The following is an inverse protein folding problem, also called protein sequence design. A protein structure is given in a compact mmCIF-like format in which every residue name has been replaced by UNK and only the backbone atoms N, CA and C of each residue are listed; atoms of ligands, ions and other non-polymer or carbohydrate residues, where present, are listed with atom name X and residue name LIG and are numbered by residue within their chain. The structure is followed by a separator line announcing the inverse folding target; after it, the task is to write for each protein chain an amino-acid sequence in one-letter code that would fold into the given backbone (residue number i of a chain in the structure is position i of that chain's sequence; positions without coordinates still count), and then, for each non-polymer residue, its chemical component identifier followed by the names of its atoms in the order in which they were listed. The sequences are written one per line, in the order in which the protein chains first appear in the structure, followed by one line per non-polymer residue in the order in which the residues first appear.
data_IF_969072298240
#
_entry.id   IF_969072298240
#
_cell.length_a   1.000
_cell.length_b   1.000
_cell.length_c   1.000
_cell.angle_alpha   90.00
_cell.angle_beta   90.00
_cell.angle_gamma   90.00
#
_symmetry.space_group_name_H-M   'P 1'
#
loop_
_entity.id
_entity.type
_entity.pdbx_description
1 polymer ?
#
# COMPACT_ATOMS: atom_id res chain seq x y z
N UNK A 1 -33.46 10.32 16.95
CA UNK A 1 -32.43 10.34 16.34
C UNK A 1 -32.89 9.50 14.97
N UNK A 2 -32.71 9.95 13.64
CA UNK A 2 -32.96 8.96 12.85
C UNK A 2 -31.20 8.05 12.83
N UNK A 3 -31.72 6.77 12.80
CA UNK A 3 -31.21 5.38 12.24
C UNK A 3 -30.53 5.88 11.24
N UNK A 4 -29.40 6.25 10.75
CA UNK A 4 -28.81 5.99 9.36
C UNK A 4 -28.30 4.71 8.87
N UNK A 5 -29.71 4.48 7.56
CA UNK A 5 -29.40 3.53 7.05
C UNK A 5 -28.10 3.62 5.79
N UNK A 6 -26.90 2.34 6.01
CA UNK A 6 -25.99 1.86 5.04
C UNK A 6 -26.57 2.21 3.64
N UNK A 7 -25.87 2.99 3.02
CA UNK A 7 -25.76 2.94 1.41
C UNK A 7 -25.20 2.03 0.97
N UNK A 8 -25.76 1.44 -0.30
CA UNK A 8 -25.22 0.54 -0.77
C UNK A 8 -23.59 0.18 -1.24
N UNK A 9 -22.85 1.50 -0.88
CA UNK A 9 -21.55 1.72 -1.17
C UNK A 9 -20.86 2.24 -0.18
N UNK A 10 -21.44 2.45 0.95
CA UNK A 10 -20.71 3.12 1.96
C UNK A 10 -19.44 1.75 2.50
N UNK A 11 -18.37 1.66 2.74
CA UNK A 11 -17.43 1.14 2.94
C UNK A 11 -17.97 0.69 4.40
N UNK A 12 -18.36 -1.13 4.34
CA UNK A 12 -18.54 -2.00 5.51
C UNK A 12 -17.75 -1.69 6.81
N UNK A 13 -16.73 -0.90 6.54
CA UNK A 13 -15.82 -0.48 7.48
C UNK A 13 -16.49 0.65 7.94
N UNK A 14 -17.53 1.66 7.87
CA UNK A 14 -17.99 2.60 8.65
C UNK A 14 -18.70 2.24 10.03
N UNK A 15 -19.14 0.50 10.18
CA UNK A 15 -19.77 0.14 11.49
C UNK A 15 -19.44 -1.26 11.55
N UNK A 16 -18.45 -2.04 11.10
CA UNK A 16 -18.27 -3.05 11.73
C UNK A 16 -16.96 -3.98 13.10
N UNK A 17 -17.33 -3.72 13.89
CA UNK A 17 -16.23 -3.61 15.09
C UNK A 17 -16.09 -5.15 15.18
N UNK A 18 -16.59 -6.04 14.79
CA UNK A 18 -16.82 -7.77 14.74
C UNK A 18 -15.40 -8.48 14.52
N UNK A 19 -15.49 -9.50 15.63
CA UNK A 19 -14.16 -10.53 15.59
C UNK A 19 -13.84 -10.96 14.39
N UNK A 20 -12.54 -11.56 13.95
CA UNK A 20 -11.89 -11.72 12.81
C UNK A 20 -12.78 -12.64 11.63
N UNK A 21 -13.16 -13.74 11.94
CA UNK A 21 -13.51 -14.78 11.23
C UNK A 21 -14.49 -14.30 10.25
N UNK A 22 -15.89 -13.48 11.20
CA UNK A 22 -17.06 -13.21 10.30
C UNK A 22 -17.04 -12.25 9.39
N UNK A 23 -15.72 -11.27 10.11
CA UNK A 23 -15.44 -9.81 9.44
C UNK A 23 -14.92 -10.03 7.92
N UNK A 24 -14.16 -11.23 7.72
CA UNK A 24 -13.36 -11.55 6.50
C UNK A 24 -14.29 -12.37 5.56
N UNK A 25 -15.40 -12.74 5.75
CA UNK A 25 -16.72 -13.54 5.10
C UNK A 25 -17.34 -12.28 4.63
N UNK A 26 -17.84 -11.60 6.08
CA UNK A 26 -18.45 -10.71 5.21
C UNK A 26 -18.13 -9.58 4.24
N UNK A 27 -16.48 -9.23 4.16
CA UNK A 27 -15.92 -8.46 3.48
C UNK A 27 -15.64 -9.18 1.90
N UNK A 28 -15.76 -10.46 1.76
CA UNK A 28 -15.90 -11.05 0.50
C UNK A 28 -17.15 -11.53 0.11
N UNK A 29 -18.05 -11.76 0.53
CA UNK A 29 -19.26 -11.74 0.21
C UNK A 29 -19.85 -10.14 -0.14
N UNK A 30 -19.57 -9.16 0.47
CA UNK A 30 -19.67 -7.62 -0.15
C UNK A 30 -19.19 -7.70 -1.26
N UNK A 31 -18.13 -8.51 -1.08
CA UNK A 31 -17.41 -7.70 -2.93
C UNK A 31 -17.86 -8.53 -4.04
N UNK A 32 -17.89 -10.24 -4.10
CA UNK A 32 -18.89 -11.01 -4.59
C UNK A 32 -20.09 -10.08 -4.87
N UNK A 33 -21.09 -9.94 -4.27
CA UNK A 33 -22.52 -8.86 -4.31
C UNK A 33 -22.24 -7.87 -4.77
N UNK A 34 -20.87 -7.05 -4.54
CA UNK A 34 -20.90 -5.67 -6.02
C UNK A 34 -19.92 -6.06 -7.29
N UNK A 35 -19.58 -7.08 -7.40
CA UNK A 35 -19.03 -7.56 -8.69
C UNK A 35 -19.82 -8.36 -9.27
N UNK A 36 -20.83 -8.88 -9.04
CA UNK A 36 -21.85 -9.13 -9.74
C UNK A 36 -23.22 -8.21 -10.32
N UNK A 37 -22.90 -7.45 -9.33
CA UNK A 37 -24.20 -6.02 -9.68
C UNK A 37 -22.83 -4.83 -10.35
N UNK A 38 -21.89 -5.24 -10.86
CA UNK A 38 -21.00 -3.91 -11.15
C UNK A 38 -21.84 -2.85 -11.97
N UNK A 39 -22.39 -2.83 -13.01
CA UNK A 39 -23.06 -1.78 -13.59
C UNK A 39 -24.12 -1.10 -12.99
N UNK A 40 -24.94 -1.91 -12.16
CA UNK A 40 -25.89 -0.82 -11.26
C UNK A 40 -24.68 -0.19 -10.41
N UNK A 41 -23.81 -0.55 -9.72
CA UNK A 41 -22.80 -0.09 -8.70
C UNK A 41 -22.41 1.10 -9.33
N UNK A 42 -21.83 0.87 -10.67
CA UNK A 42 -21.39 2.37 -11.18
C UNK A 42 -22.15 2.99 -11.37
N UNK A 43 -23.73 3.23 -12.11
CA UNK A 43 -24.73 4.16 -11.91
C UNK A 43 -24.62 4.82 -10.22
N UNK A 44 -24.91 3.95 -9.31
CA UNK A 44 -25.29 4.43 -8.54
C UNK A 44 -24.14 5.72 -8.02
N UNK A 45 -22.55 5.23 -8.62
CA UNK A 45 -21.87 6.02 -7.61
C UNK A 45 -21.50 7.00 -8.51
N UNK A 46 -21.74 6.86 -9.45
CA UNK A 46 -21.80 8.66 -10.66
C UNK A 46 -23.36 9.27 -9.91
N UNK A 47 -23.98 8.63 -9.74
CA UNK A 47 -25.22 9.33 -9.00
C UNK A 47 -24.97 10.57 -8.03
N UNK A 48 -24.37 9.68 -6.87
CA UNK A 48 -23.41 10.14 -5.50
C UNK A 48 -22.53 11.08 -5.84
N UNK A 49 -21.73 11.09 -6.61
CA UNK A 49 -20.34 11.94 -7.31
C UNK A 49 -21.05 13.30 -7.51
N UNK A 50 -21.69 12.84 -8.43
CA UNK A 50 -22.43 14.16 -8.66
C UNK A 50 -23.76 14.99 -8.39
N UNK A 51 -24.56 14.63 -7.18
CA UNK A 51 -25.19 15.22 -6.08
C UNK A 51 -24.21 15.76 -4.98
N UNK A 52 -23.17 15.00 -4.71
CA UNK A 52 -22.38 15.59 -3.74
C UNK A 52 -21.20 16.87 -4.18
N UNK A 53 -20.98 16.92 -5.62
CA UNK A 53 -20.59 17.82 -5.91
C UNK A 53 -21.20 18.91 -6.97
N UNK A 54 -22.65 18.66 -6.89
CA UNK A 54 -23.28 19.48 -7.59
C UNK A 54 -22.78 21.38 -7.64
N UNK A 55 -22.71 21.64 -8.33
CA UNK A 55 -22.82 23.24 -8.57
C UNK A 55 -21.27 23.77 -8.50
N UNK A 56 -20.23 23.01 -8.22
CA UNK A 56 -19.10 23.00 -8.05
C UNK A 56 -18.75 23.33 -9.45
N UNK A 57 -17.49 24.50 -9.84
CA UNK A 57 -17.54 25.47 -10.76
C UNK A 57 -17.10 24.48 -12.24
N UNK A 58 -16.59 23.41 -11.73
CA UNK A 58 -16.23 22.77 -13.14
C UNK A 58 -17.09 21.79 -13.70
N UNK A 59 -18.58 21.41 -12.43
CA UNK A 59 -19.59 20.69 -13.24
C UNK A 59 -20.50 21.89 -13.77
N UNK A 60 -20.88 22.77 -13.23
CA UNK A 60 -21.59 23.86 -13.74
C UNK A 60 -21.37 24.14 -15.37
N UNK A 61 -20.33 24.17 -15.87
CA UNK A 61 -19.55 24.46 -17.02
C UNK A 61 -20.73 23.39 -18.24
N UNK A 62 -20.63 21.98 -17.45
CA UNK A 62 -21.66 21.30 -18.48
C UNK A 62 -22.90 20.91 -17.64
N UNK A 63 -23.30 21.02 -16.92
CA UNK A 63 -24.59 20.42 -16.04
C UNK A 63 -25.08 21.79 -15.18
N UNK A 64 -24.43 22.51 -15.58
CA UNK A 64 -25.03 23.82 -15.02
C UNK A 64 -26.79 24.37 -15.40
N UNK A 65 -27.32 24.23 -16.70
CA UNK A 65 -28.20 24.05 -17.47
C UNK A 65 -29.32 23.44 -17.01
N UNK A 66 -29.13 22.09 -16.14
CA UNK A 66 -29.67 20.56 -15.72
C UNK A 66 -29.83 20.80 -14.17
N UNK A 67 -31.15 20.31 -14.49
CA UNK A 67 -31.48 20.22 -12.60
C UNK A 67 -31.72 18.45 -12.27
N UNK A 68 -30.07 18.35 -12.30
CA UNK A 68 -29.65 16.89 -12.58
C UNK A 68 -30.06 16.12 -10.84
N UNK A 69 -30.49 17.32 -9.74
CA UNK A 69 -31.08 16.33 -8.82
C UNK A 69 -32.65 15.81 -8.35
N UNK A 70 -33.04 16.35 -9.78
CA UNK A 70 -34.75 15.42 -9.83
C UNK A 70 -34.19 14.61 -10.84
N UNK A 71 -33.41 14.15 -11.54
CA UNK A 71 -33.46 13.09 -12.52
C UNK A 71 -32.99 11.35 -11.79
N UNK A 72 -33.54 10.58 -12.41
CA UNK A 72 -33.28 9.10 -12.14
C UNK A 72 -31.95 9.05 -12.78
N UNK A 73 -31.25 7.97 -12.31
CA UNK A 73 -29.79 7.62 -12.21
C UNK A 73 -29.86 6.83 -13.61
N UNK A 74 -30.29 6.04 -14.57
CA UNK A 74 -30.39 5.75 -15.50
C UNK A 74 -30.49 7.74 -16.65
N UNK A 75 -30.95 8.08 -16.70
CA UNK A 75 -31.05 9.56 -16.99
C UNK A 75 -29.81 10.29 -16.85
N UNK A 76 -29.24 9.97 -15.72
CA UNK A 76 -28.42 11.06 -14.92
C UNK A 76 -27.04 10.55 -15.70
N UNK A 77 -26.36 9.37 -15.89
CA UNK A 77 -25.88 8.60 -16.47
C UNK A 77 -25.69 8.70 -17.78
N UNK A 78 -26.95 8.83 -18.44
CA UNK A 78 -26.86 9.16 -20.18
C UNK A 78 -26.82 10.62 -20.17
N UNK A 79 -27.05 11.47 -19.69
CA UNK A 79 -26.79 12.93 -19.77
C UNK A 79 -25.00 13.22 -19.54
N UNK A 80 -24.52 13.09 -18.16
CA UNK A 80 -23.69 13.02 -17.72
C UNK A 80 -22.49 12.17 -18.92
N UNK A 81 -22.89 11.47 -19.26
CA UNK A 81 -21.95 10.73 -20.70
C UNK A 81 -22.08 11.22 -21.95
N UNK A 82 -22.87 12.06 -22.17
CA UNK A 82 -23.25 13.01 -23.35
C UNK A 82 -22.30 14.38 -23.52
N UNK A 83 -23.01 14.94 -22.25
CA UNK A 83 -22.25 16.37 -21.94
C UNK A 83 -20.87 16.89 -21.42
N UNK A 84 -20.48 15.90 -20.26
CA UNK A 84 -19.08 15.52 -19.79
C UNK A 84 -17.73 15.40 -20.62
N UNK A 85 -17.39 16.47 -21.38
CA UNK A 85 -15.91 15.61 -21.85
C UNK A 85 -15.02 14.90 -21.48
N UNK A 86 -14.54 13.87 -22.20
CA UNK A 86 -13.19 13.29 -21.34
C UNK A 86 -12.06 14.28 -21.49
N UNK A 87 -11.45 14.86 -20.22
CA UNK A 87 -10.40 15.43 -19.53
C UNK A 87 -9.25 14.56 -19.08
N UNK A 88 -8.07 14.83 -19.52
CA UNK A 88 -7.05 15.01 -19.19
C UNK A 88 -6.63 15.75 -17.80
N UNK A 89 -5.22 15.59 -17.36
CA UNK A 89 -4.65 16.60 -16.46
C UNK A 89 -4.51 17.91 -16.90
N UNK A 90 -4.31 18.33 -17.70
CA UNK A 90 -4.02 20.24 -18.67
C UNK A 90 -5.46 20.76 -18.40
N UNK A 91 -6.39 19.75 -18.70
CA UNK A 91 -7.99 20.41 -18.41
C UNK A 91 -8.10 20.96 -17.04
N UNK A 92 -7.35 19.96 -16.11
CA UNK A 92 -7.50 20.07 -14.82
C UNK A 92 -6.15 21.40 -13.34
N UNK A 93 -5.42 21.13 -14.59
CA UNK A 93 -3.83 21.77 -13.86
C UNK A 93 -4.43 23.46 -13.13
N UNK A 94 -5.24 24.06 -14.33
CA UNK A 94 -5.64 25.66 -13.78
C UNK A 94 -6.61 25.41 -11.80
N UNK A 95 -7.27 24.09 -12.18
CA UNK A 95 -7.88 24.52 -11.17
C UNK A 95 -7.11 24.12 -9.59
N UNK A 96 -6.36 23.04 -10.40
CA UNK A 96 -5.15 22.35 -9.06
C UNK A 96 -4.33 23.33 -8.94
N UNK A 97 -3.96 24.77 -9.52
CA UNK A 97 -2.91 25.76 -9.17
C UNK A 97 -3.47 26.39 -8.26
N UNK A 98 -4.90 26.56 -8.62
CA UNK A 98 -5.88 27.48 -7.84
C UNK A 98 -5.84 26.99 -6.40
N UNK A 99 -6.73 25.71 -6.14
CA UNK A 99 -6.35 24.73 -5.01
C UNK A 99 -5.07 25.13 -4.15
N UNK A 100 -3.65 25.05 -5.03
CA UNK A 100 -3.01 24.99 -4.42
C UNK A 100 -2.29 26.21 -3.67
N UNK A 101 -2.82 27.22 -4.60
CA UNK A 101 -2.61 28.94 -4.02
C UNK A 101 -3.60 29.35 -2.88
N UNK A 102 -4.41 28.49 -2.42
CA UNK A 102 -5.32 28.46 -1.45
C UNK A 102 -6.54 29.12 -1.71
N UNK A 103 -7.42 28.97 -2.79
CA UNK A 103 -8.66 29.24 -3.24
C UNK A 103 -9.44 27.74 -2.51
N UNK A 104 -10.24 28.56 -1.77
CA UNK A 104 -11.25 27.88 -1.06
C UNK A 104 -12.81 27.46 -1.65
N UNK A 105 -13.02 28.28 -2.80
CA UNK A 105 -13.93 27.82 -3.70
C UNK A 105 -14.20 26.40 -4.15
N UNK A 106 -15.45 25.71 -4.12
CA UNK A 106 -15.76 24.90 -4.22
C UNK A 106 -15.23 24.63 -6.33
N UNK A 107 -14.56 23.88 -6.63
CA UNK A 107 -13.85 23.87 -7.70
C UNK A 107 -14.24 22.77 -8.30
N UNK A 108 -13.29 21.77 -7.76
CA UNK A 108 -13.47 20.62 -8.54
C UNK A 108 -14.77 19.69 -7.59
N UNK A 109 -15.05 19.71 -6.03
CA UNK A 109 -15.23 19.30 -5.50
C UNK A 109 -16.16 20.11 -4.26
N UNK A 110 -17.22 19.98 -3.76
CA UNK A 110 -17.72 20.32 -2.55
C UNK A 110 -16.87 20.04 -1.08
N UNK A 111 -15.87 18.94 -0.91
CA UNK A 111 -15.42 18.82 0.34
C UNK A 111 -14.08 19.85 0.12
N UNK A 112 -13.54 20.34 0.87
CA UNK A 112 -12.69 21.02 1.44
C UNK A 112 -11.19 20.28 1.17
N UNK A 113 -10.00 20.59 0.13
CA UNK A 113 -8.85 19.74 -0.11
C UNK A 113 -7.89 20.55 0.72
N UNK A 114 -7.58 19.60 1.55
CA UNK A 114 -6.30 20.39 2.52
C UNK A 114 -5.16 19.46 2.28
N UNK A 115 -5.00 18.40 1.49
CA UNK A 115 -3.73 17.73 1.09
C UNK A 115 -3.43 17.46 -0.23
N UNK A 116 -2.77 17.26 -1.01
CA UNK A 116 -2.46 16.99 -2.21
C UNK A 116 -1.28 16.36 -2.58
N UNK A 117 -2.15 15.07 -3.19
CA UNK A 117 -0.64 13.84 -3.82
C UNK A 117 0.07 14.36 -5.00
N UNK A 118 1.16 14.10 -5.16
CA UNK A 118 2.31 13.84 -6.42
C UNK A 118 1.75 12.74 -6.47
N UNK A 119 1.83 12.87 -8.43
CA UNK A 119 1.94 11.84 -9.41
C UNK A 119 3.29 11.61 -9.78
N UNK A 120 3.58 9.94 -9.94
CA UNK A 120 4.58 9.45 -10.70
C UNK A 120 4.89 9.76 -12.27
N UNK A 121 3.66 10.03 -12.62
CA UNK A 121 3.67 10.11 -14.41
C UNK A 121 3.94 11.58 -14.54
N UNK A 122 5.35 12.14 -15.12
CA UNK A 122 5.20 13.66 -15.73
C UNK A 122 5.11 13.97 -17.12
N UNK A 123 4.20 15.30 -16.99
CA UNK A 123 4.14 16.12 -18.42
C UNK A 123 4.98 17.10 -18.61
N UNK A 124 5.96 16.75 -18.92
CA UNK A 124 7.19 18.55 -19.08
C UNK A 124 7.69 18.45 -17.72
N UNK A 125 8.07 17.53 -16.91
CA UNK A 125 9.23 17.17 -15.97
C UNK A 125 8.80 17.75 -14.55
N UNK A 126 6.80 18.07 -14.48
CA UNK A 126 6.57 18.66 -13.18
C UNK A 126 5.43 17.68 -12.51
N UNK A 127 5.59 17.35 -11.23
CA UNK A 127 4.84 16.55 -10.93
C UNK A 127 3.35 16.84 -11.11
N UNK A 128 2.52 16.59 -11.17
CA UNK A 128 0.90 16.38 -10.98
C UNK A 128 0.40 16.46 -10.00
N UNK A 129 -0.31 17.70 -9.40
CA UNK A 129 -1.47 17.76 -8.08
C UNK A 129 -2.38 16.53 -8.51
N UNK A 130 -2.72 15.76 -7.53
CA UNK A 130 -4.08 15.35 -7.32
C UNK A 130 -4.83 15.44 -5.58
N UNK A 131 -6.07 15.89 -5.64
CA UNK A 131 -6.47 16.12 -4.87
C UNK A 131 -6.78 14.69 -3.62
N UNK A 132 -5.85 14.67 -2.19
CA UNK A 132 -5.83 13.57 -1.50
C UNK A 132 -6.99 13.60 -0.33
N UNK A 133 -8.05 13.12 -0.38
CA UNK A 133 -9.11 13.06 0.80
C UNK A 133 -9.38 12.14 1.67
N UNK A 134 -9.99 12.53 2.93
CA UNK A 134 -9.95 11.20 3.85
C UNK A 134 -10.64 9.92 2.94
N UNK A 135 -11.43 10.39 1.81
CA UNK A 135 -12.08 8.66 1.05
C UNK A 135 -10.93 8.08 0.09
N UNK A 136 -9.95 8.51 -0.34
CA UNK A 136 -8.77 8.15 -0.75
C UNK A 136 -8.13 7.16 0.23
N UNK A 137 -7.57 7.62 1.65
CA UNK A 137 -7.52 6.73 2.77
C UNK A 137 -8.32 5.55 2.65
N UNK A 138 -9.65 5.62 2.80
CA UNK A 138 -10.70 4.60 3.38
C UNK A 138 -10.36 3.74 2.24
N UNK A 139 -10.94 3.58 0.89
CA UNK A 139 -10.77 3.30 0.04
C UNK A 139 -10.01 2.18 -0.28
N UNK A 140 -8.49 2.83 0.05
CA UNK A 140 -7.21 2.31 0.41
C UNK A 140 -7.46 1.25 1.45
N UNK A 141 -8.08 1.66 2.56
CA UNK A 141 -7.97 0.43 3.20
C UNK A 141 -9.26 -0.33 2.65
N UNK A 142 -10.29 -0.05 2.64
CA UNK A 142 -10.92 -1.58 1.87
C UNK A 142 -10.18 -2.04 1.12
N UNK A 143 -9.58 -1.85 0.20
CA UNK A 143 -9.06 -2.64 -0.87
C UNK A 143 -7.74 -3.84 -0.12
N UNK A 144 -6.83 -3.11 0.42
CA UNK A 144 -6.17 -3.78 1.64
C UNK A 144 -7.01 -5.08 2.52
N UNK A 145 -7.78 -4.43 3.07
CA UNK A 145 -8.64 -5.56 3.89
C UNK A 145 -9.25 -6.69 3.04
N UNK A 146 -9.79 -5.87 1.69
CA UNK A 146 -10.19 -7.41 1.42
C UNK A 146 -8.83 -8.17 0.20
N UNK A 147 -8.07 -7.55 0.00
CA UNK A 147 -7.06 -8.38 -0.02
C UNK A 147 -6.16 -9.26 0.56
N UNK A 148 -6.68 -9.31 2.06
CA UNK A 148 -5.92 -9.66 3.03
C UNK A 148 -6.67 -10.95 3.53
N UNK A 149 -8.35 -10.74 3.54
CA UNK A 149 -8.94 -11.75 3.73
C UNK A 149 -9.26 -13.07 2.86
N UNK A 150 -8.85 -12.32 1.61
CA UNK A 150 -8.72 -13.26 0.55
C UNK A 150 -7.38 -14.06 0.39
N UNK A 151 -6.46 -13.49 0.91
CA UNK A 151 -5.01 -14.17 1.39
C UNK A 151 -4.88 -14.98 2.58
N UNK A 152 -5.68 -14.64 3.49
CA UNK A 152 -5.79 -15.33 4.84
C UNK A 152 -6.57 -16.84 4.49
N UNK A 153 -7.23 -16.68 3.72
CA UNK A 153 -8.13 -18.22 2.81
C UNK A 153 -6.81 -19.24 2.83
N UNK A 154 -5.85 -18.75 2.24
CA UNK A 154 -4.85 -19.90 1.99
C UNK A 154 -3.53 -19.45 2.62
N UNK A 155 -3.49 -18.46 3.23
CA UNK A 155 -2.14 -18.13 3.64
C UNK A 155 -2.17 -17.64 5.43
N UNK A 156 -3.21 -17.97 6.44
CA UNK A 156 -3.82 -17.42 7.45
C UNK A 156 -2.76 -16.78 8.57
N UNK A 157 -2.00 -15.66 8.81
CA UNK A 157 -1.47 -15.21 9.86
C UNK A 157 -1.80 -16.01 11.41
N UNK A 158 -0.61 -16.14 11.62
CA UNK A 158 -0.86 -16.77 13.51
C UNK A 158 -0.27 -15.40 14.02
N UNK A 159 -1.21 -15.81 15.09
CA UNK A 159 -1.18 -14.85 16.65
C UNK A 159 0.34 -14.36 16.79
N UNK A 160 0.21 -13.69 16.67
CA UNK A 160 1.97 -12.66 16.96
C UNK A 160 3.07 -12.54 15.60
N UNK A 161 2.22 -13.12 14.37
CA UNK A 161 2.61 -13.08 13.24
C UNK A 161 2.99 -11.77 12.66
N UNK A 162 4.26 -11.38 11.99
CA UNK A 162 4.33 -10.08 11.60
C UNK A 162 4.57 -10.09 9.84
N UNK A 163 4.88 -8.41 9.65
CA UNK A 163 4.90 -8.30 7.56
C UNK A 163 6.18 -7.74 7.36
N UNK A 164 7.19 -7.86 7.39
CA UNK A 164 8.71 -7.48 6.87
C UNK A 164 8.56 -6.61 5.51
N UNK A 165 7.76 -5.12 6.06
CA UNK A 165 7.10 -4.29 4.64
C UNK A 165 8.12 -3.30 4.48
N UNK A 166 9.04 -3.29 3.00
CA UNK A 166 9.83 -2.53 2.86
C UNK A 166 9.06 -0.64 1.83
N UNK A 167 8.57 -0.08 2.95
CA UNK A 167 7.28 0.94 2.71
C UNK A 167 8.10 2.35 3.32
N UNK A 168 8.77 3.46 2.37
CA UNK A 168 9.43 4.29 2.40
C UNK A 168 7.64 5.82 2.62
N UNK A 169 7.92 6.68 3.34
CA UNK A 169 7.37 7.81 3.47
C UNK A 169 8.24 9.07 2.63
N UNK A 170 8.18 9.58 1.82
CA UNK A 170 8.29 10.84 1.11
C UNK A 170 8.65 12.17 2.10
N UNK A 171 9.60 13.06 2.21
CA UNK A 171 8.90 14.29 2.20
C UNK A 171 8.13 15.03 2.28
N UNK A 172 7.04 15.84 2.96
CA UNK A 172 6.43 16.37 2.89
C UNK A 172 6.57 18.03 3.00
N UNK A 173 5.81 18.75 2.19
CA UNK A 173 5.80 20.04 1.68
C UNK A 173 4.48 20.94 1.68
N UNK A 174 4.53 22.72 2.39
CA UNK A 174 3.05 23.16 2.03
C UNK A 174 4.00 23.88 0.66
N UNK A 175 2.20 23.48 0.10
CA UNK A 175 1.72 24.80 -0.97
C UNK A 175 1.67 26.49 -0.52
N UNK A 176 1.36 27.13 -1.46
CA UNK A 176 1.83 28.89 -1.30
C UNK A 176 0.47 29.17 -0.41
N UNK A 177 -0.83 28.00 -0.80
CA UNK A 177 -1.98 27.95 0.06
C UNK A 177 -2.26 27.17 1.38
N UNK A 178 -0.84 26.54 1.72
CA UNK A 178 -0.92 26.24 3.05
C UNK A 178 -1.31 24.79 3.33
N UNK A 179 -1.79 24.15 2.45
CA UNK A 179 -2.13 22.88 1.62
C UNK A 179 -0.76 21.80 1.86
N UNK A 180 -0.92 20.23 2.61
CA UNK A 180 0.23 19.63 2.31
C UNK A 180 0.24 18.56 1.50
N UNK A 181 1.13 18.79 0.77
CA UNK A 181 1.65 18.06 -0.07
C UNK A 181 2.90 16.45 0.13
N UNK A 182 2.44 15.63 -0.57
CA UNK A 182 3.64 14.08 -0.58
C UNK A 182 3.15 13.29 -1.56
N UNK A 183 3.70 11.61 -1.61
CA UNK A 183 2.91 10.80 -2.38
C UNK A 183 2.03 10.45 -2.16
N UNK A 184 0.96 9.70 -3.05
CA UNK A 184 -0.64 9.05 -1.91
C UNK A 184 -0.02 8.16 -0.96
N UNK A 185 0.78 7.27 -1.21
CA UNK A 185 1.93 6.12 -0.36
C UNK A 185 1.76 6.75 1.49
N UNK A 186 2.33 8.00 1.26
CA UNK A 186 3.27 8.97 2.19
C UNK A 186 1.62 9.38 3.06
N UNK A 187 0.52 10.02 2.08
CA UNK A 187 -0.38 10.30 3.24
C UNK A 187 -1.33 9.05 3.67
N UNK A 188 -1.05 8.06 3.09
CA UNK A 188 -1.75 6.57 3.37
C UNK A 188 -0.83 6.47 4.77
N UNK A 189 0.33 5.90 4.91
CA UNK A 189 0.94 5.84 5.63
C UNK A 189 1.64 6.58 7.27
N UNK A 190 0.62 7.79 6.87
CA UNK A 190 0.61 9.00 7.87
C UNK A 190 -0.65 8.74 8.24
N UNK A 191 -1.89 8.33 7.98
CA UNK A 191 -3.04 7.93 8.00
C UNK A 191 -3.49 7.28 9.24
N UNK A 192 -4.98 7.71 9.81
CA UNK A 192 -5.24 6.68 10.98
C UNK A 192 -5.88 5.13 10.53
N UNK A 193 -6.14 5.26 9.12
CA UNK A 193 -6.42 4.08 8.16
C UNK A 193 -5.89 2.94 7.90
N UNK A 194 -4.17 3.59 7.88
CA UNK A 194 -3.19 2.76 7.75
C UNK A 194 -3.15 1.54 9.34
N UNK A 195 -2.91 2.59 10.48
CA UNK A 195 -3.46 2.60 11.31
C UNK A 195 -4.51 0.98 11.76
N UNK A 196 -5.51 1.48 10.96
CA UNK A 196 -7.10 0.57 11.39
C UNK A 196 -6.54 -0.79 10.73
N UNK A 197 -5.96 -0.64 9.31
CA UNK A 197 -5.18 -1.62 8.12
C UNK A 197 -4.73 -2.80 9.04
N UNK A 198 -3.73 -2.70 10.25
CA UNK A 198 -2.46 -3.26 11.03
C UNK A 198 -3.70 -3.96 11.90
N UNK A 199 -4.40 -3.68 12.37
CA UNK A 199 -5.06 -4.15 13.31
C UNK A 199 -6.56 -4.91 12.96
N UNK A 200 -6.85 -4.37 12.09
CA UNK A 200 -8.42 -5.42 11.16
C UNK A 200 -7.37 -6.72 10.42
N UNK A 201 -6.61 -6.37 9.37
CA UNK A 201 -5.93 -7.56 9.34
C UNK A 201 -5.32 -8.82 9.98
N UNK A 202 -5.03 -8.08 11.33
CA UNK A 202 -3.40 -8.81 12.18
C UNK A 202 -2.48 -8.57 11.74
N UNK A 203 -2.05 -8.28 10.55
CA UNK A 203 -0.70 -7.79 10.19
C UNK A 203 0.11 -6.65 10.37
N UNK A 204 0.84 -6.79 11.39
CA UNK A 204 1.36 -5.79 12.15
C UNK A 204 2.77 -5.65 11.00
N UNK A 205 3.39 -4.41 10.97
CA UNK A 205 4.64 -4.25 10.58
C UNK A 205 6.06 -4.44 11.23
N UNK A 206 7.09 -5.15 11.27
CA UNK A 206 8.24 -5.13 12.01
C UNK A 206 8.72 -3.52 11.98
N UNK A 207 8.49 -2.53 11.40
CA UNK A 207 8.73 -1.10 11.55
C UNK A 207 7.93 -0.07 11.81
N UNK A 208 8.41 0.50 13.13
CA UNK A 208 7.83 1.50 13.48
C UNK A 208 7.24 2.58 12.59
N UNK A 209 6.38 3.28 13.23
CA UNK A 209 6.35 4.69 12.05
C UNK A 209 7.33 5.68 11.77
N UNK A 210 7.85 6.17 12.86
CA UNK A 210 9.37 6.80 12.96
C UNK A 210 10.51 5.82 11.72
N UNK A 211 10.55 5.23 11.48
CA UNK A 211 11.34 5.01 10.10
C UNK A 211 10.82 4.40 9.09
N UNK A 212 9.29 4.26 9.06
CA UNK A 212 8.64 4.27 7.66
C UNK A 212 8.67 5.51 7.44
N UNK A 213 8.31 6.87 8.35
CA UNK A 213 8.26 8.58 8.18
C UNK A 213 9.73 9.22 7.77
N UNK A 214 10.87 7.84 8.04
CA UNK A 214 12.08 8.95 8.18
C UNK A 214 12.71 9.90 7.44
N UNK A 215 12.11 9.57 6.11
CA UNK A 215 12.39 10.56 5.25
C UNK A 215 13.61 9.99 4.42
N UNK A 216 14.43 9.61 4.87
CA UNK A 216 16.08 9.04 4.41
C UNK A 216 15.72 7.63 3.82
N UNK A 217 15.90 7.49 2.97
CA UNK A 217 15.68 5.75 2.11
C UNK A 217 16.68 4.85 2.92
N UNK A 218 18.17 5.22 2.86
CA UNK A 218 19.20 4.30 3.17
C UNK A 218 19.35 3.85 5.26
N UNK A 219 18.63 4.59 5.57
CA UNK A 219 18.62 4.43 6.77
C UNK A 219 16.78 4.00 7.67
N UNK A 220 15.68 4.18 6.34
CA UNK A 220 14.76 3.33 6.58
C UNK A 220 15.47 1.80 6.04
N UNK A 221 15.70 2.08 4.93
CA UNK A 221 16.34 0.55 4.99
C UNK A 221 17.24 -0.44 5.70
N UNK A 222 18.30 0.33 6.38
CA UNK A 222 19.02 -0.56 7.49
C UNK A 222 18.07 -0.58 8.19
N UNK A 223 17.05 0.05 8.94
CA UNK A 223 16.06 -0.28 10.22
C UNK A 223 15.42 -1.21 9.55
N UNK A 224 14.26 -1.41 8.61
CA UNK A 224 13.43 -2.03 7.82
C UNK A 224 14.35 -4.10 8.28
N UNK A 225 15.62 -3.76 7.85
CA UNK A 225 16.41 -5.53 7.37
C UNK A 225 16.61 -5.23 9.39
N UNK A 226 17.37 -4.83 9.55
CA UNK A 226 17.53 -4.95 11.38
C UNK A 226 16.39 -5.39 11.86
N UNK A 227 14.85 -4.67 12.00
CA UNK A 227 13.87 -4.92 12.86
C UNK A 227 13.19 -6.20 12.48
N UNK A 228 13.08 -6.65 10.67
CA UNK A 228 12.94 -7.57 10.23
C UNK A 228 13.65 -8.90 10.68
N UNK A 229 15.37 -9.08 10.69
CA UNK A 229 15.79 -9.96 11.42
C UNK A 229 15.83 -10.07 12.83
N UNK A 230 15.54 -8.89 13.52
CA UNK A 230 15.01 -9.45 14.84
C UNK A 230 14.10 -9.71 15.52
N UNK A 231 12.66 -9.88 14.42
CA UNK A 231 11.85 -10.76 14.60
C UNK A 231 11.76 -11.57 13.56
N UNK A 232 12.75 -12.02 13.16
CA UNK A 232 13.54 -13.76 11.72
C UNK A 232 12.01 -14.57 12.30
N UNK A 233 12.17 -14.90 13.45
CA UNK A 233 10.71 -16.36 13.66
C UNK A 233 9.80 -15.58 13.86
N UNK A 234 9.06 -14.28 13.85
CA UNK A 234 8.00 -13.84 13.59
C UNK A 234 7.79 -13.18 12.24
N UNK A 235 8.33 -12.86 11.04
CA UNK A 235 7.81 -12.41 10.03
C UNK A 235 7.21 -13.63 9.17
N UNK A 236 5.82 -13.54 8.77
CA UNK A 236 5.36 -14.52 7.94
C UNK A 236 5.67 -13.87 6.41
N UNK A 237 5.23 -12.83 6.17
CA UNK A 237 5.57 -12.19 5.09
C UNK A 237 6.51 -10.97 4.72
N UNK A 238 7.15 -10.80 3.67
CA UNK A 238 8.31 -9.69 2.85
C UNK A 238 7.27 -9.30 1.78
N UNK A 239 7.35 -7.45 2.05
CA UNK A 239 6.34 -7.40 1.34
C UNK A 239 6.81 -6.07 0.86
N UNK A 240 6.53 -5.20 -0.68
CA UNK A 240 7.10 -3.90 -0.79
C UNK A 240 5.87 -3.43 -1.54
N UNK A 241 5.77 -2.31 -1.67
CA UNK A 241 4.91 -1.25 -2.77
C UNK A 241 5.27 -1.71 -4.67
N UNK A 242 6.70 -2.04 -4.43
CA UNK A 242 7.33 -2.41 -5.82
C UNK A 242 8.15 -3.52 -5.48
N UNK A 243 8.77 -4.41 -6.42
CA UNK A 243 9.74 -5.27 -6.32
C UNK A 243 11.34 -4.86 -6.36
N UNK A 244 11.08 -3.86 -7.04
CA UNK A 244 12.49 -3.22 -7.21
C UNK A 244 12.95 -2.49 -5.55
N UNK A 245 11.81 -2.35 -4.85
CA UNK A 245 12.56 -1.45 -3.05
C UNK A 245 12.73 -2.49 -2.41
N UNK A 246 12.41 -3.93 -2.50
CA UNK A 246 12.81 -5.19 -2.33
C UNK A 246 13.87 -5.30 -2.13
N UNK A 247 14.23 -5.85 -3.63
CA UNK A 247 15.65 -5.85 -4.29
C UNK A 247 16.77 -5.32 -4.11
N UNK A 248 16.19 -3.72 -3.56
CA UNK A 248 17.21 -2.74 -3.69
C UNK A 248 17.61 -3.13 -1.99
N UNK A 249 16.68 -3.41 -1.09
CA UNK A 249 16.56 -3.90 0.20
C UNK A 249 17.69 -4.99 0.39
N UNK A 250 17.51 -5.61 -0.19
CA UNK A 250 18.38 -7.00 -0.45
C UNK A 250 19.81 -6.85 -0.87
N UNK A 251 19.86 -6.33 -1.80
CA UNK A 251 21.19 -5.55 -2.43
C UNK A 251 22.25 -5.08 -1.57
N UNK A 252 21.44 -4.00 -0.17
CA UNK A 252 21.79 -3.23 0.72
C UNK A 252 21.87 -4.25 2.06
N UNK A 253 21.46 -4.93 2.03
CA UNK A 253 21.26 -5.94 3.23
C UNK A 253 23.11 -7.19 3.08
N UNK A 254 23.29 -7.27 1.59
CA UNK A 254 24.35 -8.40 1.18
C UNK A 254 25.40 -6.98 1.62
N UNK A 255 25.86 -6.16 1.80
CA UNK A 255 26.70 -5.52 2.07
C UNK A 255 26.68 -5.22 3.66
N UNK A 256 25.53 -4.94 4.31
CA UNK A 256 25.35 -4.53 5.47
C UNK A 256 25.15 -6.12 7.05
N UNK A 257 25.05 -6.88 6.28
CA UNK A 257 24.79 -7.64 7.54
C UNK A 257 25.79 -7.85 8.62
N UNK A 258 26.86 -7.89 8.71
CA UNK A 258 27.83 -8.11 9.88
C UNK A 258 27.52 -7.00 10.66
N UNK A 259 27.29 -5.68 9.97
CA UNK A 259 26.76 -4.32 10.78
C UNK A 259 25.46 -4.71 11.70
N UNK A 260 24.57 -4.84 10.81
CA UNK A 260 23.19 -5.55 11.34
C UNK A 260 23.39 -6.37 12.37
N UNK A 261 24.24 -8.07 12.52
CA UNK A 261 24.21 -8.53 13.52
C UNK A 261 24.89 -7.97 14.09
N UNK A 262 25.81 -7.35 14.73
CA UNK A 262 26.53 -6.43 15.33
C UNK A 262 25.63 -5.55 16.48
N UNK A 263 25.12 -4.94 15.86
CA UNK A 263 23.79 -4.08 16.66
C UNK A 263 22.50 -5.19 17.04
N UNK A 264 22.02 -5.88 16.19
CA UNK A 264 21.49 -7.17 16.68
C UNK A 264 21.95 -7.60 18.63
N UNK A 265 23.60 -8.22 18.45
CA UNK A 265 23.97 -8.79 19.64
C UNK A 265 24.10 -7.94 20.71
N UNK A 266 24.17 -6.23 19.95
CA UNK A 266 24.75 -5.49 21.02
C UNK A 266 23.50 -4.72 21.90
N UNK A 267 22.42 -4.70 21.14
CA UNK A 267 21.25 -4.28 21.44
C UNK A 267 21.29 -2.69 21.25
N UNK A 268 22.04 -2.19 19.79
CA UNK A 268 22.47 -1.30 19.61
C UNK A 268 22.21 -0.81 18.57
N UNK A 269 22.76 0.71 18.12
CA UNK A 269 21.87 0.90 16.59
C UNK A 269 23.13 1.82 16.23
N UNK A 270 23.35 1.35 14.57
CA UNK A 270 24.64 2.30 13.78
C UNK A 270 24.74 3.19 13.74
N UNK A 271 25.67 4.21 13.56
CA UNK A 271 25.87 5.92 13.56
C UNK A 271 25.55 6.00 12.14
N UNK A 272 25.19 4.97 11.06
CA UNK A 272 24.78 5.53 10.33
C UNK A 272 23.26 6.06 10.25
N UNK A 273 22.56 5.67 11.25
CA UNK A 273 21.17 6.25 12.31
C UNK A 273 21.21 7.45 12.24
N UNK A 274 20.60 8.69 11.69
CA UNK A 274 20.98 10.39 11.74
C UNK A 274 19.81 10.62 13.21
N UNK A 275 18.94 10.33 12.78
CA UNK A 275 17.54 10.39 12.50
C UNK A 275 17.29 10.10 14.38
N UNK A 276 16.95 10.90 15.27
CA UNK A 276 16.99 10.74 16.93
C UNK A 276 15.37 9.89 16.78
N UNK A 277 14.55 10.03 16.22
CA UNK A 277 13.54 9.76 16.26
C UNK A 277 13.12 8.33 15.69
N UNK A 278 13.98 7.80 14.78
CA UNK A 278 13.63 6.69 14.45
C UNK A 278 15.15 5.90 15.16
N UNK A 279 15.90 6.49 15.45
CA UNK A 279 16.92 5.89 16.78
C UNK A 279 16.27 5.25 17.92
N UNK A 280 15.34 6.31 18.73
CA UNK A 280 14.84 6.00 19.69
C UNK A 280 13.70 4.74 19.35
N UNK A 281 13.09 5.24 18.39
CA UNK A 281 12.04 4.24 18.00
C UNK A 281 12.62 2.73 17.50
N UNK A 282 13.46 2.48 17.24
CA UNK A 282 13.74 0.93 17.01
C UNK A 282 14.53 0.78 17.88
N UNK A 283 15.93 1.67 19.07
CA UNK A 283 16.26 1.29 20.42
C UNK A 283 14.69 0.70 21.49
N UNK A 284 13.44 1.34 21.30
CA UNK A 284 13.13 1.04 22.05
C UNK A 284 12.25 -0.70 22.24
N UNK A 285 12.75 -1.05 20.36
CA UNK A 285 12.44 -2.21 20.30
C UNK A 285 13.11 -3.62 20.26
N UNK A 286 14.53 -2.72 20.18
CA UNK A 286 15.50 -3.96 20.31
C UNK A 286 16.09 -4.01 21.64
N UNK A 287 16.94 -5.06 22.02
CA UNK A 287 17.25 -5.69 23.21
C UNK A 287 18.66 -6.69 23.12
N UNK A 288 19.70 -6.33 23.32
CA UNK A 288 20.77 -7.41 23.10
C UNK A 288 20.76 -9.04 23.44
N UNK A 289 20.66 -9.46 22.12
CA UNK A 289 19.95 -10.59 21.60
C UNK A 289 21.38 -11.33 21.34
N UNK A 290 22.88 -11.76 21.79
CA UNK A 290 23.66 -12.34 20.97
C UNK A 290 23.68 -13.89 20.44
N UNK A 291 22.66 -14.49 21.25
CA UNK A 291 22.16 -16.00 20.66
C UNK A 291 21.43 -15.57 18.97
N UNK A 292 20.73 -14.67 19.07
CA UNK A 292 19.86 -14.59 17.53
C UNK A 292 21.16 -13.93 16.75
N UNK A 293 21.91 -13.22 16.76
CA UNK A 293 22.85 -12.71 16.27
C UNK A 293 24.00 -13.62 15.88
N UNK A 294 24.33 -14.68 16.71
CA UNK A 294 25.56 -15.49 16.23
C UNK A 294 24.38 -16.90 14.83
N UNK A 295 23.44 -17.18 15.60
CA UNK A 295 22.49 -17.65 14.49
C UNK A 295 22.46 -17.02 12.79
N UNK A 296 21.65 -16.11 13.20
CA UNK A 296 21.69 -14.75 11.77
C UNK A 296 23.43 -15.18 10.98
N UNK A 297 24.28 -14.35 11.87
CA UNK A 297 26.12 -14.95 10.73
C UNK A 297 26.45 -15.90 10.54
N UNK A 298 26.11 -16.94 11.06
CA UNK A 298 26.17 -18.07 10.79
C UNK A 298 25.34 -18.44 9.37
N UNK A 299 24.08 -18.06 9.25
CA UNK A 299 23.10 -18.55 7.88
C UNK A 299 23.74 -17.47 7.12
N UNK A 300 24.33 -16.09 7.29
CA UNK A 300 24.67 -15.71 6.43
C UNK A 300 25.72 -15.88 5.64
N UNK A 301 27.07 -16.39 6.45
CA UNK A 301 28.07 -16.81 6.16
C UNK A 301 27.94 -17.95 5.16
N UNK A 302 26.59 -18.59 5.61
CA UNK A 302 26.52 -19.87 4.19
C UNK A 302 25.93 -19.08 3.55
N UNK A 303 25.39 -18.23 3.08
CA UNK A 303 24.34 -17.83 2.10
C UNK A 303 25.89 -16.88 1.15
N UNK A 304 26.59 -16.18 1.58
CA UNK A 304 27.36 -15.80 0.98
C UNK A 304 28.56 -16.71 0.51
N UNK A 305 28.30 -17.70 0.23
CA UNK A 305 29.38 -18.68 0.25
C UNK A 305 28.19 -19.42 -1.17
N UNK A 306 27.15 -19.18 -1.38
CA UNK A 306 25.84 -20.03 -2.40
C UNK A 306 25.71 -18.61 -3.69
N UNK A 307 26.26 -17.60 -2.81
CA UNK A 307 25.35 -16.27 -3.83
C UNK A 307 24.26 -15.88 -3.41
N UNK A 308 24.32 -15.56 -2.03
CA UNK A 308 23.02 -15.19 -1.56
C UNK A 308 21.62 -16.41 -1.76
N UNK A 309 21.72 -17.04 -2.54
CA UNK A 309 20.96 -18.23 -3.31
C UNK A 309 19.92 -18.65 -1.88
N UNK A 310 18.50 -18.45 -1.94
CA UNK A 310 17.66 -19.38 -0.66
C UNK A 310 17.93 -18.20 0.28
N UNK A 311 18.10 -17.41 0.67
CA UNK A 311 18.43 -16.22 1.57
C UNK A 311 16.80 -15.72 2.19
N UNK A 312 15.72 -15.71 1.75
CA UNK A 312 14.43 -15.55 2.12
C UNK A 312 14.33 -16.44 2.94
N UNK A 313 14.02 -17.72 2.73
CA UNK A 313 13.58 -18.87 3.58
C UNK A 313 14.28 -19.63 4.60
N UNK A 314 16.57 -19.26 4.44
CA UNK A 314 17.07 -19.37 5.10
C UNK A 314 17.07 -18.00 6.50
N UNK A 315 16.84 -16.74 6.41
CA UNK A 315 16.86 -15.71 7.18
C UNK A 315 15.32 -15.98 8.14
N UNK A 316 14.26 -16.04 7.27
CA UNK A 316 12.92 -15.79 7.57
C UNK A 316 12.17 -17.18 7.63
N UNK A 317 12.60 -18.44 8.36
CA UNK A 317 12.02 -19.50 8.13
C UNK A 317 10.49 -19.98 8.43
N UNK A 318 9.81 -18.74 9.04
CA UNK A 318 8.31 -18.69 8.82
C UNK A 318 7.90 -18.10 7.65
N UNK A 319 8.16 -17.50 7.32
CA UNK A 319 8.00 -16.51 5.54
C UNK A 319 7.39 -17.68 5.00
N UNK A 320 5.77 -17.39 4.72
CA UNK A 320 5.19 -17.88 3.60
C UNK A 320 5.59 -17.50 2.30
N UNK A 321 6.40 -18.92 1.82
CA UNK A 321 6.27 -18.99 0.29
C UNK A 321 5.92 -20.44 -0.50
N UNK A 322 5.48 -20.30 -1.59
CA UNK A 322 4.90 -21.64 -2.02
C UNK A 322 5.70 -22.54 -1.63
N UNK A 323 5.17 -23.86 -1.13
CA UNK A 323 5.72 -25.16 -1.04
C UNK A 323 5.82 -25.54 -2.40
N UNK A 324 5.99 -25.64 -3.72
CA UNK A 324 5.92 -26.40 -4.54
C UNK A 324 5.15 -28.06 -4.98
N UNK A 325 3.85 -27.83 -4.47
CA UNK A 325 2.85 -29.12 -4.57
C UNK A 325 3.41 -29.56 -6.06
N UNK A 326 4.30 -30.70 -5.96
CA UNK A 326 4.45 -31.98 -6.61
C UNK A 326 3.62 -32.49 -6.84
N UNK A 327 2.38 -32.12 -7.09
CA UNK A 327 1.40 -32.92 -8.39
C UNK A 327 1.64 -33.32 -9.87
N UNK A 328 2.40 -34.73 -9.61
CA UNK A 328 2.75 -35.03 -11.06
C UNK A 328 1.72 -35.06 -12.17
N UNK A 329 1.93 -34.27 -13.35
CA UNK A 329 1.46 -34.03 -14.41
C UNK A 329 1.94 -33.04 -15.49
N UNK A 330 2.38 -32.74 -16.30
CA UNK A 330 2.73 -31.86 -17.40
C UNK A 330 3.87 -30.77 -17.15
N UNK A 331 4.87 -31.21 -17.74
CA UNK A 331 6.02 -30.46 -17.81
C UNK A 331 5.85 -28.92 -18.32
N UNK A 332 5.69 -27.63 -17.28
CA UNK A 332 6.46 -26.60 -17.84
C UNK A 332 7.62 -26.27 -17.06
N UNK A 333 8.85 -26.83 -18.15
CA UNK A 333 9.94 -26.43 -17.98
C UNK A 333 10.25 -24.78 -17.46
N UNK A 334 10.27 -24.50 -16.10
CA UNK A 334 11.28 -23.24 -15.61
C UNK A 334 12.20 -23.23 -16.24
N UNK A 335 12.65 -22.20 -16.62
CA UNK A 335 14.08 -21.43 -17.31
C UNK A 335 14.44 -21.00 -15.81
N UNK A 336 15.84 -21.63 -16.08
CA UNK A 336 16.88 -21.56 -14.97
C UNK A 336 16.96 -19.90 -14.27
N UNK A 337 16.68 -20.30 -12.51
CA UNK A 337 16.69 -19.12 -12.09
C UNK A 337 17.68 -18.13 -12.42
N UNK A 338 18.20 -16.62 -12.11
CA UNK A 338 18.66 -15.83 -12.35
C UNK A 338 19.60 -14.99 -11.24
N UNK A 339 20.51 -15.32 -10.83
CA UNK A 339 21.04 -14.82 -9.23
C UNK A 339 20.76 -13.17 -9.32
N UNK A 340 20.29 -12.93 -8.46
CA UNK A 340 20.07 -11.37 -8.26
C UNK A 340 21.34 -9.94 -8.85
N UNK A 341 22.50 -11.09 -8.13
CA UNK A 341 23.92 -10.28 -9.02
C UNK A 341 23.71 -10.18 -10.32
N UNK A 342 22.79 -10.68 -11.44
CA UNK A 342 23.16 -10.94 -12.53
C UNK A 342 22.01 -10.22 -13.42
N UNK A 343 20.99 -9.29 -12.80
CA UNK A 343 20.04 -8.46 -13.55
C UNK A 343 20.31 -7.78 -14.03
N UNK A 344 19.96 -7.21 -15.20
CA UNK A 344 20.41 -6.37 -15.95
C UNK A 344 19.32 -5.09 -16.08
N UNK A 345 19.73 -4.08 -16.20
CA UNK A 345 18.75 -2.86 -16.52
C UNK A 345 18.24 -2.56 -17.76
N UNK A 346 16.87 -2.84 -17.81
CA UNK A 346 16.10 -2.59 -18.99
C UNK A 346 15.76 -4.32 -19.47
N UNK A 347 15.98 -4.91 -18.80
CA UNK A 347 15.80 -6.70 -19.41
C UNK A 347 14.30 -6.85 -18.69
N UNK A 348 13.04 -7.63 -18.81
CA UNK A 348 11.93 -8.26 -18.61
C UNK A 348 12.50 -9.64 -17.80
N UNK A 349 12.08 -9.34 -16.23
CA UNK A 349 12.53 -10.69 -15.68
C UNK A 349 11.39 -11.14 -15.00
N UNK A 350 10.85 -12.62 -15.08
CA UNK A 350 9.99 -12.93 -14.31
C UNK A 350 10.10 -13.39 -13.00
N UNK A 351 9.92 -12.62 -12.09
CA UNK A 351 10.09 -12.88 -10.64
C UNK A 351 8.67 -13.46 -10.20
N UNK A 352 9.26 -14.52 -9.96
CA UNK A 352 8.09 -15.65 -9.38
C UNK A 352 7.95 -15.41 -8.05
N UNK A 353 7.10 -13.83 -7.73
CA UNK A 353 6.41 -14.24 -6.26
C UNK A 353 5.13 -14.25 -6.38
N UNK A 354 4.46 -15.19 -6.03
CA UNK A 354 3.48 -15.85 -5.96
C UNK A 354 2.49 -14.99 -6.01
N UNK A 355 1.71 -14.40 -7.16
CA UNK A 355 0.27 -14.11 -7.42
C UNK A 355 -0.58 -15.52 -8.02
N UNK A 356 -1.32 -15.87 -7.34
CA UNK A 356 -2.34 -17.13 -7.76
C UNK A 356 -2.78 -16.58 -9.21
N UNK A 357 -2.76 -17.29 -10.21
CA UNK A 357 -4.04 -17.39 -11.72
C UNK A 357 -4.94 -17.88 -11.29
N UNK A 358 -5.93 -17.42 -11.93
CA UNK A 358 -7.19 -18.16 -11.71
C UNK A 358 -7.43 -18.78 -12.46
N UNK A 359 -7.60 -20.27 -11.53
CA UNK A 359 -8.39 -21.34 -12.33
C UNK A 359 -9.72 -21.07 -12.82
N UNK A 360 -9.92 -20.88 -14.04
CA UNK A 360 -10.80 -20.63 -15.22
C UNK A 360 -10.62 -21.91 -15.94
N UNK A 361 -12.07 -23.22 -15.22
CA UNK A 361 -12.15 -24.00 -16.02
C UNK A 361 -12.75 -24.10 -17.67
N UNK A 362 -12.32 -24.73 -18.56
CA UNK A 362 -12.48 -25.12 -19.82
C UNK A 362 -12.54 -26.40 -19.89
N UNK A 363 -13.93 -26.79 -20.29
CA UNK A 363 -14.04 -27.93 -20.82
C UNK A 363 -14.13 -29.42 -20.38
#
# INVERSE_FOLDING_TARGET
MPQHQPTLMEPILSYNNGNGNNSDYDVMNWFEDLSQNAGFVQTQLLCQILEQNYGVEYLKKWLGSYNILEMDACALESLFSSVVPLASHADFEPFMQRIADGDTTPLLTQQPITTLSLSSGTTEGRQKFVPFTRHSAQTTLQIFTLAAAYRSRVYPIREGGRVLEFIYSSNRFKTKGGLTVGTATTHYYASEEFKIKQHKTKSFTCSPQEVISGGDYKQSTYCHLLLGLYFSDQVEFITSAFIYSMVQAFTTFEELWREICNDIRDGTLSSRIKSSKMRKAALDIISPSPNLASKLEDSCKELEGVDWFGLIPKLWPNAKHEKKLSSGGDDFMEDKPIPLSQIKVGQEYEVVLTTSRDCTGAG
#
